data_IF_897457866779
#
_entry.id   IF_897457866779
#
_cell.length_a   1.000
_cell.length_b   1.000
_cell.length_c   1.000
_cell.angle_alpha   90.00
_cell.angle_beta   90.00
_cell.angle_gamma   90.00
#
_symmetry.space_group_name_H-M   'P 1'
#
loop_
_entity.id
_entity.type
_entity.pdbx_description
1 polymer ?
#
# COMPACT_ATOMS: atom_id res chain seq x y z
N UNK A 1 -67.52 -23.76 -13.92
CA UNK A 1 -65.94 -23.72 -14.75
C UNK A 1 -65.52 -22.43 -15.24
N UNK A 2 -66.33 -21.53 -15.51
CA UNK A 2 -66.08 -20.52 -16.53
C UNK A 2 -65.01 -19.50 -15.08
N UNK A 3 -65.30 -19.26 -14.20
CA UNK A 3 -64.96 -19.11 -12.84
C UNK A 3 -63.23 -18.94 -12.90
N UNK A 4 -63.35 -20.39 -12.48
CA UNK A 4 -61.79 -20.97 -12.29
C UNK A 4 -61.01 -21.05 -13.35
N UNK A 5 -61.45 -20.76 -14.30
CA UNK A 5 -60.03 -20.49 -15.69
C UNK A 5 -59.73 -19.50 -15.13
N UNK A 6 -60.63 -18.69 -15.33
CA UNK A 6 -59.87 -16.67 -14.85
C UNK A 6 -59.42 -16.80 -13.57
N UNK A 7 -59.16 -17.64 -12.42
CA UNK A 7 -58.32 -17.50 -11.68
C UNK A 7 -56.99 -18.04 -11.80
N UNK A 8 -56.96 -19.21 -12.55
CA UNK A 8 -55.41 -19.92 -13.01
C UNK A 8 -55.07 -19.05 -14.23
N UNK A 9 -55.76 -18.22 -15.13
CA UNK A 9 -55.23 -17.30 -15.90
C UNK A 9 -54.14 -16.29 -14.94
N UNK A 10 -55.30 -15.33 -14.46
CA UNK A 10 -54.79 -14.24 -13.30
C UNK A 10 -53.25 -14.89 -12.34
N UNK A 11 -53.58 -15.67 -11.71
CA UNK A 11 -52.18 -16.38 -11.25
C UNK A 11 -51.12 -16.90 -11.85
N UNK A 12 -51.21 -17.34 -13.63
CA UNK A 12 -50.50 -17.23 -14.03
C UNK A 12 -49.70 -16.47 -14.23
N UNK A 13 -50.30 -15.11 -15.15
CA UNK A 13 -49.59 -14.01 -15.35
C UNK A 13 -49.02 -13.33 -14.37
N UNK A 14 -49.68 -13.46 -12.66
CA UNK A 14 -48.92 -12.67 -11.62
C UNK A 14 -47.59 -13.50 -11.38
N UNK A 15 -47.46 -14.94 -11.15
CA UNK A 15 -46.10 -16.05 -11.10
C UNK A 15 -45.24 -15.07 -12.55
N UNK A 16 -45.70 -14.95 -13.97
CA UNK A 16 -44.91 -14.66 -14.65
C UNK A 16 -44.16 -13.27 -13.88
N UNK A 17 -44.76 -12.41 -13.88
CA UNK A 17 -44.43 -10.80 -13.66
C UNK A 17 -43.48 -11.05 -12.40
N UNK A 18 -43.77 -11.57 -11.56
CA UNK A 18 -42.48 -12.26 -10.95
C UNK A 18 -41.25 -12.48 -11.01
N UNK A 19 -40.97 -13.67 -12.08
CA UNK A 19 -39.60 -14.21 -12.63
C UNK A 19 -39.21 -12.93 -13.38
N UNK A 20 -39.61 -11.38 -14.04
CA UNK A 20 -39.40 -10.46 -15.09
C UNK A 20 -38.61 -9.23 -13.69
N UNK A 21 -39.21 -9.68 -12.77
CA UNK A 21 -38.54 -8.28 -11.37
C UNK A 21 -37.19 -9.04 -10.51
N UNK A 22 -36.96 -10.22 -11.34
CA UNK A 22 -35.41 -10.70 -10.49
C UNK A 22 -33.94 -10.59 -11.17
N UNK A 23 -34.07 -9.97 -12.11
CA UNK A 23 -33.02 -9.54 -12.20
C UNK A 23 -32.74 -7.92 -11.92
N UNK A 24 -32.79 -7.66 -10.48
CA UNK A 24 -31.77 -7.09 -9.76
C UNK A 24 -30.56 -6.70 -9.75
N UNK A 25 -29.50 -6.70 -10.72
CA UNK A 25 -28.49 -7.18 -11.05
C UNK A 25 -27.40 -6.42 -9.38
N UNK A 26 -27.06 -8.06 -9.32
CA UNK A 26 -25.88 -8.37 -8.47
C UNK A 26 -24.57 -7.31 -8.98
N UNK A 27 -24.60 -6.05 -9.30
CA UNK A 27 -23.32 -5.75 -9.80
C UNK A 27 -22.39 -6.93 -8.91
N UNK A 28 -21.65 -7.35 -10.09
CA UNK A 28 -20.54 -8.06 -9.50
C UNK A 28 -19.22 -6.84 -9.55
N UNK A 29 -19.22 -6.61 -7.88
CA UNK A 29 -18.10 -5.91 -7.59
C UNK A 29 -17.17 -6.78 -8.13
N UNK A 30 -16.43 -6.20 -9.62
CA UNK A 30 -15.23 -6.54 -9.80
C UNK A 30 -14.20 -6.67 -8.65
N UNK A 31 -14.05 -8.24 -8.72
CA UNK A 31 -13.31 -8.92 -7.32
C UNK A 31 -11.82 -8.48 -8.28
N UNK A 32 -11.44 -7.18 -7.60
CA UNK A 32 -10.03 -6.60 -7.66
C UNK A 32 -9.34 -7.97 -7.48
N UNK A 33 -7.96 -8.30 -8.71
CA UNK A 33 -7.15 -9.20 -7.94
C UNK A 33 -6.85 -8.68 -6.90
N UNK A 34 -6.66 -9.30 -5.60
CA UNK A 34 -6.05 -8.72 -4.50
C UNK A 34 -4.65 -8.47 -4.80
N UNK A 35 -4.07 -7.18 -4.91
CA UNK A 35 -2.79 -6.35 -5.13
C UNK A 35 -1.49 -7.45 -4.42
N UNK A 36 -0.60 -7.48 -5.55
CA UNK A 36 0.53 -8.22 -5.28
C UNK A 36 0.76 -7.76 -3.46
N UNK A 37 1.27 -6.62 -3.31
CA UNK A 37 1.55 -5.95 -2.38
C UNK A 37 0.82 -4.62 -1.65
N UNK A 38 1.17 -4.76 -0.65
CA UNK A 38 0.72 -2.71 0.08
C UNK A 38 1.64 -2.12 0.15
N UNK A 39 1.51 -0.74 -0.28
CA UNK A 39 2.72 0.21 0.28
C UNK A 39 1.96 1.57 1.02
N UNK A 40 2.66 2.18 1.86
CA UNK A 40 2.15 2.80 3.00
C UNK A 40 2.57 4.27 2.58
N UNK A 41 1.32 5.10 2.42
CA UNK A 41 1.41 6.74 2.69
C UNK A 41 1.02 7.04 3.97
N UNK A 42 1.37 8.02 4.44
CA UNK A 42 0.56 9.24 5.41
C UNK A 42 -0.28 9.66 5.61
N UNK A 43 -1.58 9.67 6.05
CA UNK A 43 -2.27 10.32 6.36
C UNK A 43 -2.29 11.42 5.94
N UNK A 44 -3.54 12.51 5.82
CA UNK A 44 -3.07 14.21 5.26
C UNK A 44 -2.75 14.49 6.73
N UNK A 45 -3.29 14.29 8.41
CA UNK A 45 -2.70 14.63 9.22
C UNK A 45 -1.29 14.82 9.73
N UNK A 46 -0.61 13.52 9.07
CA UNK A 46 1.04 13.33 8.72
C UNK A 46 0.92 12.55 10.65
N UNK A 47 -0.18 11.37 11.09
CA UNK A 47 0.10 11.16 12.03
C UNK A 47 -0.04 9.77 12.56
N UNK A 48 -0.06 8.90 10.73
CA UNK A 48 -0.42 7.52 10.73
C UNK A 48 -0.08 7.19 9.27
N UNK A 49 -0.01 6.17 8.90
CA UNK A 49 0.50 5.05 7.90
C UNK A 49 -1.35 5.17 7.29
N UNK A 50 -1.23 5.07 6.30
CA UNK A 50 -2.36 4.76 5.17
C UNK A 50 -1.98 3.59 4.30
N UNK A 51 -2.37 2.29 4.15
CA UNK A 51 -2.86 1.38 3.41
C UNK A 51 -2.94 1.41 1.80
N UNK A 52 -2.23 1.51 0.77
CA UNK A 52 -2.58 1.58 -1.00
C UNK A 52 -2.17 -0.02 -1.35
N UNK A 53 -3.02 -0.56 -2.13
CA UNK A 53 -2.97 -1.65 -3.15
C UNK A 53 -1.99 -1.18 -4.12
N UNK A 54 -0.80 -2.02 -4.69
CA UNK A 54 0.30 -2.12 -5.07
C UNK A 54 0.18 -3.59 -6.21
N UNK A 55 0.12 -3.20 -7.28
CA UNK A 55 0.14 -4.79 -8.27
C UNK A 55 1.74 -5.34 -8.74
N UNK A 56 2.69 -4.13 -8.16
CA UNK A 56 3.95 -4.22 -8.37
C UNK A 56 4.52 -4.31 -10.26
N UNK A 57 5.68 -4.85 -10.21
CA UNK A 57 6.10 -4.31 -11.85
C UNK A 57 6.03 -5.82 -12.29
N UNK A 58 5.99 -7.14 -11.53
CA UNK A 58 5.51 -8.35 -11.69
C UNK A 58 7.04 -8.98 -12.89
N UNK A 59 8.60 -8.24 -12.35
CA UNK A 59 9.71 -8.62 -12.89
C UNK A 59 10.47 -8.88 -11.98
N UNK A 60 12.04 -8.55 -11.90
CA UNK A 60 12.83 -9.10 -10.86
C UNK A 60 13.20 -8.37 -9.88
N UNK A 61 13.14 -8.82 -8.76
CA UNK A 61 13.87 -7.91 -7.55
C UNK A 61 14.20 -6.34 -7.59
N UNK A 62 15.07 -6.45 -8.00
CA UNK A 62 15.75 -4.64 -8.98
C UNK A 62 14.30 -3.95 -9.12
N UNK A 63 13.82 -3.82 -9.83
CA UNK A 63 12.84 -4.01 -11.03
C UNK A 63 11.57 -3.33 -9.49
N UNK A 64 11.16 -4.49 -8.53
CA UNK A 64 10.20 -4.48 -7.52
C UNK A 64 10.72 -3.58 -6.88
N UNK A 65 11.67 -3.36 -6.09
CA UNK A 65 12.37 -2.34 -5.35
C UNK A 65 12.40 -0.97 -5.83
N UNK A 66 12.62 -0.94 -7.29
CA UNK A 66 12.41 0.62 -8.16
C UNK A 66 11.44 0.45 -8.08
N UNK A 67 9.82 0.20 -8.61
CA UNK A 67 8.87 0.23 -8.68
C UNK A 67 8.28 0.71 -7.85
N UNK A 68 8.11 0.07 -6.35
CA UNK A 68 7.91 0.41 -5.02
C UNK A 68 8.33 1.37 -4.42
N UNK A 69 10.02 1.47 -4.41
CA UNK A 69 10.48 3.34 -3.86
C UNK A 69 9.33 4.30 -4.87
N UNK A 70 9.58 3.91 -6.31
CA UNK A 70 9.09 5.30 -6.69
C UNK A 70 7.27 5.51 -6.53
N UNK A 71 6.42 4.46 -5.96
CA UNK A 71 5.73 4.10 -5.98
C UNK A 71 5.44 5.09 -4.55
N UNK A 72 5.94 4.90 -3.82
CA UNK A 72 6.42 5.57 -2.36
C UNK A 72 6.42 7.07 -2.12
N UNK A 73 7.23 7.56 -3.79
CA UNK A 73 7.30 9.11 -3.19
C UNK A 73 6.33 9.96 -4.14
N UNK A 74 5.24 9.37 -4.65
CA UNK A 74 3.90 9.81 -5.33
C UNK A 74 2.25 9.25 -4.51
N UNK A 75 1.67 10.43 -4.69
CA UNK A 75 0.42 9.84 -4.18
C UNK A 75 -0.81 10.41 -5.25
N UNK A 76 -1.89 10.00 -5.34
CA UNK A 76 -2.59 10.17 -6.70
C UNK A 76 -4.02 10.90 -5.84
N UNK A 77 -4.25 10.76 -4.33
CA UNK A 77 -5.62 11.18 -3.09
C UNK A 77 -4.53 12.12 -2.57
N UNK A 78 -4.01 13.65 -3.22
CA UNK A 78 -3.35 14.18 -1.85
C UNK A 78 -4.88 14.99 -0.88
N UNK A 79 -5.95 14.57 -1.57
CA UNK A 79 -7.24 15.34 -0.32
C UNK A 79 -7.20 14.38 0.83
N UNK A 80 -6.72 12.88 0.60
CA UNK A 80 -6.74 11.95 1.97
C UNK A 80 -5.21 11.30 2.33
N UNK A 81 -4.11 11.68 1.28
CA UNK A 81 -3.14 10.90 1.76
C UNK A 81 -1.78 11.96 1.34
N UNK A 82 -0.57 11.93 1.39
CA UNK A 82 0.60 12.80 1.52
C UNK A 82 1.84 11.24 0.84
N UNK A 83 2.28 11.40 -0.07
CA UNK A 83 3.33 10.35 -0.31
C UNK A 83 4.18 10.43 0.81
N UNK A 84 4.68 9.20 1.60
CA UNK A 84 5.64 8.76 2.16
C UNK A 84 6.61 9.26 1.93
N UNK A 85 7.65 9.63 1.20
CA UNK A 85 9.10 10.31 0.38
C UNK A 85 8.10 11.64 0.40
N UNK A 86 8.64 12.58 0.60
CA UNK A 86 8.66 13.78 0.39
C UNK A 86 9.74 14.74 -1.23
N UNK A 87 9.00 15.35 -1.48
CA UNK A 87 9.78 15.52 -3.10
C UNK A 87 11.41 15.88 -2.84
N UNK A 88 11.76 16.37 -2.00
CA UNK A 88 12.88 16.84 -1.60
C UNK A 88 14.36 15.88 -1.11
N UNK A 89 13.24 14.64 -0.08
CA UNK A 89 13.86 13.35 -0.05
C UNK A 89 14.59 12.72 -1.30
N UNK A 90 15.88 12.70 -1.70
CA UNK A 90 16.10 11.71 -2.73
C UNK A 90 17.18 10.39 -2.73
N UNK A 91 16.98 9.56 -3.34
CA UNK A 91 17.52 8.43 -3.24
C UNK A 91 18.70 8.48 -3.88
N UNK A 92 19.66 8.47 -3.65
CA UNK A 92 21.04 8.02 -4.21
C UNK A 92 21.19 7.18 -4.85
N UNK A 93 21.59 6.02 -4.28
CA UNK A 93 21.23 4.89 -4.55
C UNK A 93 20.75 3.50 -3.19
N UNK A 94 21.17 2.30 -3.91
CA UNK A 94 20.77 1.24 -3.46
C UNK A 94 21.86 0.64 -3.10
N UNK A 95 21.75 -0.54 -2.23
CA UNK A 95 22.32 -1.70 -2.48
C UNK A 95 21.50 -2.97 -1.75
N UNK A 96 21.51 -4.60 -2.35
CA UNK A 96 20.60 -5.34 -2.05
C UNK A 96 21.37 -6.66 -1.92
N UNK A 97 21.87 -7.66 -1.06
CA UNK A 97 23.21 -8.22 -0.50
C UNK A 97 22.48 -9.21 0.35
N UNK A 98 22.38 -10.22 0.21
CA UNK A 98 21.90 -11.49 1.30
C UNK A 98 20.59 -11.30 1.82
N UNK A 99 19.67 -10.74 0.69
CA UNK A 99 18.17 -9.68 1.24
C UNK A 99 17.99 -8.96 2.16
N UNK A 100 19.19 -8.36 2.28
CA UNK A 100 19.32 -6.76 2.65
C UNK A 100 19.58 -5.78 2.00
N UNK A 101 18.58 -4.92 2.04
CA UNK A 101 18.14 -4.16 1.39
C UNK A 101 18.84 -2.66 2.15
N UNK A 102 19.79 -1.95 1.41
CA UNK A 102 20.54 -0.30 2.36
C UNK A 102 19.94 0.78 1.26
N UNK A 103 19.65 1.57 1.53
CA UNK A 103 18.89 2.94 1.15
C UNK A 103 19.61 4.22 1.44
N UNK A 104 20.50 4.95 0.49
CA UNK A 104 21.23 5.38 0.67
C UNK A 104 20.56 7.30 0.35
N UNK A 105 20.11 8.18 1.16
CA UNK A 105 19.15 9.17 0.71
C UNK A 105 20.46 10.32 1.12
N UNK A 106 19.90 11.26 0.33
CA UNK A 106 20.51 13.01 0.79
C UNK A 106 20.00 13.06 1.96
N UNK A 107 20.68 14.67 2.13
CA UNK A 107 20.77 15.07 3.91
C UNK A 107 19.24 15.51 4.18
N UNK A 108 18.54 15.81 2.81
CA UNK A 108 17.29 16.05 3.22
C UNK A 108 16.38 15.05 4.17
N UNK A 109 16.91 13.63 3.80
CA UNK A 109 15.88 12.98 4.69
C UNK A 109 16.04 13.05 6.39
N UNK A 110 17.42 13.25 6.85
CA UNK A 110 17.45 13.75 8.50
C UNK A 110 17.04 14.99 8.41
N UNK A 111 16.61 15.77 7.46
CA UNK A 111 16.18 17.21 8.17
C UNK A 111 14.56 17.12 8.43
N UNK A 112 14.10 15.71 8.29
CA UNK A 112 12.85 15.45 8.46
C UNK A 112 12.49 15.47 10.25
N UNK A 113 11.60 16.24 10.47
CA UNK A 113 10.75 16.28 12.03
C UNK A 113 10.72 14.31 12.63
N UNK A 114 10.83 14.92 13.20
CA UNK A 114 10.89 12.96 14.57
C UNK A 114 9.33 12.23 13.60
N UNK A 115 8.38 13.00 13.88
CA UNK A 115 6.87 12.68 13.57
C UNK A 115 7.49 12.04 12.05
N UNK A 116 7.46 12.84 11.08
CA UNK A 116 7.37 12.32 10.06
C UNK A 116 8.76 11.73 9.50
N UNK A 117 10.03 11.70 9.80
CA UNK A 117 10.84 10.37 9.85
C UNK A 117 10.52 9.32 10.20
N UNK A 118 10.05 9.16 11.61
CA UNK A 118 9.35 7.70 11.98
C UNK A 118 8.36 7.06 10.80
N UNK A 119 7.48 7.85 10.51
CA UNK A 119 6.22 6.87 9.26
C UNK A 119 6.85 7.09 7.93
N UNK A 120 7.89 7.93 7.45
CA UNK A 120 8.67 7.33 6.30
C UNK A 120 9.80 6.33 6.27
N UNK A 121 9.84 6.16 7.74
CA UNK A 121 10.79 4.90 8.08
C UNK A 121 9.87 3.71 8.02
N UNK A 122 8.82 3.69 8.81
CA UNK A 122 7.47 2.60 8.64
C UNK A 122 6.89 2.52 7.25
N UNK A 123 7.24 3.15 6.55
CA UNK A 123 6.57 3.08 5.12
C UNK A 123 7.11 2.21 4.12
N UNK A 124 8.35 2.85 4.19
CA UNK A 124 9.85 2.55 3.71
C UNK A 124 9.99 0.89 3.90
N UNK A 125 10.33 0.83 4.95
CA UNK A 125 10.30 -0.84 5.66
C UNK A 125 8.97 -2.07 5.52
N UNK A 126 7.87 -1.07 5.99
CA UNK A 126 7.11 -2.14 5.96
C UNK A 126 6.52 -2.61 4.09
N UNK A 127 6.61 -1.61 3.69
CA UNK A 127 6.29 -1.95 1.85
C UNK A 127 7.42 -2.92 1.09
N UNK A 128 8.68 -2.57 1.59
CA UNK A 128 9.70 -3.31 0.74
C UNK A 128 10.12 -4.35 1.29
N UNK A 129 10.03 -4.83 3.09
CA UNK A 129 10.17 -6.48 3.16
C UNK A 129 8.97 -7.04 2.90
N UNK A 130 8.02 -7.03 2.18
CA UNK A 130 6.96 -7.90 1.45
C UNK A 130 7.93 -8.60 0.12
N UNK A 131 8.38 -7.26 -0.09
CA UNK A 131 9.32 -8.27 -1.48
C UNK A 131 10.20 -9.53 -1.96
N UNK A 132 10.01 -10.59 -1.76
CA UNK A 132 10.79 -11.72 -1.83
C UNK A 132 12.13 -11.04 -2.12
N UNK A 133 13.10 -11.56 -0.98
CA UNK A 133 14.59 -11.91 -1.51
C UNK A 133 14.52 -10.33 -0.80
N UNK A 134 13.61 -9.30 0.01
CA UNK A 134 14.09 -8.37 0.78
C UNK A 134 13.57 -8.66 2.22
N UNK A 135 14.21 -8.86 3.05
CA UNK A 135 14.13 -9.43 4.83
C UNK A 135 14.38 -8.25 5.39
N UNK A 136 14.96 -7.22 5.68
CA UNK A 136 15.83 -6.37 6.27
C UNK A 136 16.10 -4.86 4.96
N UNK A 137 15.66 -3.86 5.78
CA UNK A 137 15.62 -2.82 5.13
C UNK A 137 16.49 -1.75 6.41
N UNK A 138 17.98 -1.31 5.77
CA UNK A 138 18.75 -0.17 6.42
C UNK A 138 18.51 1.30 5.64
N UNK A 139 18.43 2.21 6.10
CA UNK A 139 18.49 3.64 6.15
C UNK A 139 19.55 4.18 6.30
N UNK A 140 20.25 4.52 5.02
CA UNK A 140 21.85 5.29 5.31
C UNK A 140 21.19 7.12 4.88
N UNK A 141 22.09 7.67 5.51
CA UNK A 141 21.80 9.46 5.17
C UNK A 141 23.10 9.94 5.26
N UNK A 142 23.25 10.62 3.88
CA UNK A 142 24.62 11.14 3.34
C UNK A 142 26.17 10.10 3.88
N UNK A 143 25.62 9.11 3.31
CA UNK A 143 26.76 8.00 3.35
C UNK A 143 26.93 7.11 4.77
N UNK A 144 26.04 7.77 5.52
CA UNK A 144 26.34 6.55 6.75
C UNK A 144 24.67 6.57 7.74
N UNK A 145 25.04 5.48 8.53
CA UNK A 145 23.65 4.75 8.92
C UNK A 145 22.71 5.88 9.47
N UNK A 146 21.22 5.81 9.52
CA UNK A 146 20.45 6.51 10.41
C UNK A 146 20.56 6.48 11.32
N UNK A 147 20.90 7.54 12.53
CA UNK A 147 20.61 7.66 13.78
C UNK A 147 19.18 8.44 14.24
N UNK A 148 19.13 7.67 15.86
CA UNK A 148 18.25 8.48 16.61
C UNK A 148 19.01 10.17 17.25
N UNK A 149 18.12 10.62 17.86
CA UNK A 149 18.18 11.83 18.55
C UNK A 149 19.71 11.60 19.78
N UNK A 150 19.80 10.25 20.22
CA UNK A 150 20.76 9.88 21.09
C UNK A 150 22.45 9.20 20.13
N UNK A 151 22.32 9.36 19.13
CA UNK A 151 23.10 8.82 18.08
C UNK A 151 23.13 7.60 18.36
N UNK A 152 22.45 6.78 18.55
CA UNK A 152 22.44 5.01 18.64
C UNK A 152 21.63 5.10 16.97
N UNK A 153 22.48 3.88 16.61
CA UNK A 153 21.93 3.84 15.40
C UNK A 153 20.81 2.63 14.69
N UNK A 154 19.60 2.80 13.57
CA UNK A 154 18.61 2.28 13.77
C UNK A 154 19.14 0.64 13.56
N UNK A 155 19.63 0.70 12.37
CA UNK A 155 20.43 -0.82 11.99
C UNK A 155 19.75 -0.56 10.55
N UNK A 156 19.76 -2.41 10.31
CA UNK A 156 18.72 -3.09 9.77
C UNK A 156 16.91 -3.45 10.79
N UNK A 157 16.18 -3.45 10.09
CA UNK A 157 14.52 -2.86 10.15
C UNK A 157 13.90 -4.17 9.69
N UNK A 158 12.92 -4.60 10.31
CA UNK A 158 12.14 -5.60 9.28
C UNK A 158 10.37 -4.70 10.00
N UNK A 159 9.54 -5.18 9.49
CA UNK A 159 8.11 -4.94 9.06
C UNK A 159 7.69 -4.90 10.66
N UNK A 160 8.01 -5.85 11.61
CA UNK A 160 7.50 -5.56 12.97
C UNK A 160 7.79 -4.95 14.15
N UNK A 161 9.36 -4.37 13.36
CA UNK A 161 9.69 -3.14 14.58
C UNK A 161 8.56 -1.69 14.40
N UNK A 162 7.73 -1.81 13.57
CA UNK A 162 6.68 -0.90 13.53
C UNK A 162 5.71 -1.29 13.67
N UNK A 163 5.04 -2.55 14.36
CA UNK A 163 3.85 -3.29 14.79
C UNK A 163 3.64 -3.20 16.49
N UNK A 164 2.50 -1.89 16.73
CA UNK A 164 2.79 -1.92 17.78
C UNK A 164 1.54 -2.87 18.59
N UNK A 165 2.03 -3.88 19.63
CA UNK A 165 1.24 -4.67 20.25
C UNK A 165 0.06 -4.22 21.10
#
# INVERSE_FOLDING_TARGET
MRRMKKIYQIMSILLAVCLLTGIVGCRKKEQKADAKYTIYQINQSGTALVPKDYDGTGKSVDEEVKGMLSALQKCDDEVKAQAALPKKVKLERYTLEDEKLILYYNAAYGKMDTVREVLCRAALVRSLTQIDGVDLVMICVDGTPLTDKKGNTYGYQQAEDFVQN
#
